data_IF_306466860516
#
_entry.id   IF_306466860516
#
_cell.length_a   1.000
_cell.length_b   1.000
_cell.length_c   1.000
_cell.angle_alpha   90.00
_cell.angle_beta   90.00
_cell.angle_gamma   90.00
#
_symmetry.space_group_name_H-M   'P 1'
#
loop_
_entity.id
_entity.type
_entity.pdbx_description
1 polymer ?
#
# COMPACT_ATOMS: atom_id res chain seq x y z
N UNK A 1 -14.72 7.05 2.47
CA UNK A 1 -13.86 6.33 2.36
C UNK A 1 -13.01 6.20 3.51
N UNK A 2 -12.30 7.34 4.10
CA UNK A 2 -11.40 7.69 4.94
C UNK A 2 -11.90 7.16 6.12
N UNK A 3 -13.29 7.46 6.73
CA UNK A 3 -13.37 6.60 7.95
C UNK A 3 -13.02 5.09 8.12
N UNK A 4 -13.65 4.13 7.42
CA UNK A 4 -12.81 2.64 7.03
C UNK A 4 -11.61 2.59 7.17
N UNK A 5 -10.58 3.13 6.63
CA UNK A 5 -9.34 3.28 7.40
C UNK A 5 -8.64 3.76 8.03
N UNK A 6 -9.01 4.95 8.82
CA UNK A 6 -8.90 4.97 10.54
C UNK A 6 -9.73 3.98 10.93
N UNK A 7 -10.68 3.34 10.71
CA UNK A 7 -11.11 2.17 11.61
C UNK A 7 -10.16 0.97 11.79
N UNK A 8 -9.80 1.04 10.28
CA UNK A 8 -8.86 -0.32 10.77
C UNK A 8 -7.63 -0.03 11.18
N UNK A 9 -7.45 1.28 11.70
CA UNK A 9 -6.48 1.24 12.27
C UNK A 9 -5.40 2.56 11.70
N UNK A 10 -5.37 2.56 9.85
CA UNK A 10 -4.52 3.49 9.81
C UNK A 10 -3.82 4.45 10.16
N UNK A 11 -2.56 5.22 10.38
CA UNK A 11 -2.33 6.69 10.42
C UNK A 11 -2.13 7.16 9.44
N UNK A 12 -3.19 7.93 8.92
CA UNK A 12 -3.56 9.28 7.96
C UNK A 12 -4.10 10.01 8.67
N UNK A 13 -3.01 11.60 7.93
CA UNK A 13 -3.94 12.49 8.33
C UNK A 13 -5.23 13.17 7.76
N UNK A 14 -6.17 13.45 8.29
CA UNK A 14 -7.56 13.92 8.09
C UNK A 14 -8.13 14.74 6.65
N UNK A 15 -6.61 15.44 6.51
CA UNK A 15 -7.00 16.15 5.07
C UNK A 15 -6.78 15.74 3.83
N UNK A 16 -6.40 14.33 3.77
CA UNK A 16 -5.76 13.71 2.40
C UNK A 16 -7.14 12.67 2.15
N UNK A 17 -7.37 13.21 0.74
CA UNK A 17 -8.46 12.72 -0.01
C UNK A 17 -8.18 11.07 -0.15
N UNK A 18 -9.14 10.32 -0.28
CA UNK A 18 -8.68 8.71 -0.13
C UNK A 18 -9.77 8.10 -1.50
N UNK A 19 -9.10 7.11 -2.56
CA UNK A 19 -7.77 6.81 -2.82
C UNK A 19 -6.82 7.72 -3.10
N UNK A 20 -5.38 7.61 -2.71
CA UNK A 20 -4.36 8.49 -3.17
C UNK A 20 -3.70 8.36 -4.37
N UNK A 21 -3.92 9.40 -5.54
CA UNK A 21 -3.58 9.38 -6.64
C UNK A 21 -2.21 9.95 -6.77
N UNK A 22 -0.77 9.33 -7.68
CA UNK A 22 0.17 9.48 -7.36
C UNK A 22 0.65 9.76 -8.78
N UNK A 23 1.41 10.89 -9.66
CA UNK A 23 2.17 10.44 -10.49
C UNK A 23 2.47 9.09 -11.21
N UNK A 24 2.58 8.90 -12.70
CA UNK A 24 3.00 7.91 -13.07
C UNK A 24 4.51 7.37 -12.87
N UNK A 25 5.26 8.60 -12.69
CA UNK A 25 7.00 8.21 -12.54
C UNK A 25 7.15 7.47 -11.26
N UNK A 26 6.57 7.65 -10.10
CA UNK A 26 6.54 6.17 -9.23
C UNK A 26 6.64 4.98 -9.37
N UNK A 27 5.96 4.35 -11.04
CA UNK A 27 6.28 2.84 -10.98
C UNK A 27 7.77 2.53 -11.65
N UNK A 28 8.66 4.02 -11.70
CA UNK A 28 10.05 3.65 -12.04
C UNK A 28 10.70 3.84 -10.74
N UNK A 29 10.61 4.07 -9.87
CA UNK A 29 11.12 4.16 -8.64
C UNK A 29 11.96 3.06 -8.11
N UNK A 30 13.27 2.69 -8.23
CA UNK A 30 14.15 1.64 -7.84
C UNK A 30 14.68 1.24 -6.91
N UNK A 31 14.68 2.59 -5.81
CA UNK A 31 15.39 2.85 -5.15
C UNK A 31 14.67 2.94 -3.79
N UNK A 32 14.81 2.39 -2.60
CA UNK A 32 14.20 2.07 -1.13
C UNK A 32 13.91 3.84 -0.15
N UNK A 33 15.18 4.34 -0.71
CA UNK A 33 15.39 5.43 0.26
C UNK A 33 14.65 6.84 -0.50
N UNK A 34 14.41 6.44 -2.05
CA UNK A 34 13.49 7.63 -2.89
C UNK A 34 12.16 7.65 -2.45
N UNK A 35 11.72 6.00 -2.45
CA UNK A 35 10.06 5.60 -2.46
C UNK A 35 9.80 6.17 -0.85
N UNK A 36 10.49 5.86 0.41
CA UNK A 36 10.41 6.22 1.42
C UNK A 36 10.56 7.66 1.98
N UNK A 37 11.26 8.43 1.34
CA UNK A 37 11.24 9.94 1.04
C UNK A 37 9.57 10.95 0.58
N UNK A 38 9.30 9.67 -0.76
CA UNK A 38 8.11 9.92 -1.20
C UNK A 38 6.99 9.63 -0.27
N UNK A 39 6.59 8.97 0.44
CA UNK A 39 5.55 8.51 1.07
C UNK A 39 5.82 9.38 1.99
N UNK A 40 6.73 9.65 2.89
CA UNK A 40 6.99 10.57 4.09
C UNK A 40 6.34 12.00 3.27
N UNK A 41 6.99 12.42 2.18
CA UNK A 41 6.10 14.04 1.53
C UNK A 41 4.69 13.50 1.35
N UNK A 42 3.93 12.77 1.26
CA UNK A 42 2.82 12.45 0.99
C UNK A 42 1.94 12.70 2.15
N UNK A 43 2.82 12.26 3.53
CA UNK A 43 2.01 12.68 5.14
C UNK A 43 1.69 11.04 5.70
N UNK A 44 2.51 9.96 4.84
CA UNK A 44 2.09 8.36 5.78
C UNK A 44 3.89 8.45 6.61
N UNK A 45 4.13 9.63 7.06
CA UNK A 45 5.44 9.01 7.72
C UNK A 45 4.49 8.27 9.13
N UNK A 46 3.72 8.85 10.00
CA UNK A 46 3.07 8.15 11.15
C UNK A 46 2.90 6.28 10.68
N UNK A 47 2.44 6.11 9.47
CA UNK A 47 1.78 4.93 9.06
C UNK A 47 2.81 4.24 8.68
N UNK A 48 4.21 4.41 8.15
CA UNK A 48 5.17 4.13 7.87
C UNK A 48 6.13 3.35 9.06
N UNK A 49 6.20 4.50 10.37
CA UNK A 49 6.97 4.31 11.57
C UNK A 49 5.76 3.13 11.95
N UNK A 50 4.34 3.45 12.01
CA UNK A 50 3.73 2.20 13.00
C UNK A 50 3.95 0.80 11.99
N UNK A 51 4.37 0.79 10.89
CA UNK A 51 4.36 -0.35 10.23
C UNK A 51 5.87 -0.94 10.24
N UNK A 52 6.89 -0.31 11.06
CA UNK A 52 8.09 -0.41 10.84
C UNK A 52 8.18 -1.22 12.74
N UNK A 53 7.06 -0.94 13.32
CA UNK A 53 6.99 -1.97 14.55
C UNK A 53 6.72 -3.42 14.15
N UNK A 54 7.70 -4.06 14.62
CA UNK A 54 7.30 -5.83 14.43
C UNK A 54 7.38 -6.64 16.37
N UNK A 55 5.90 -7.25 16.06
CA UNK A 55 6.01 -7.99 17.10
C UNK A 55 6.24 -9.69 17.40
N UNK A 56 6.98 -10.33 18.13
CA UNK A 56 7.37 -11.67 18.21
C UNK A 56 5.95 -12.43 18.47
N UNK A 57 5.52 -13.45 17.46
CA UNK A 57 4.79 -13.96 17.48
C UNK A 57 4.40 -14.61 18.62
N UNK A 58 2.94 -14.87 19.44
CA UNK A 58 2.99 -16.00 20.53
C UNK A 58 2.71 -17.40 19.99
N UNK A 59 2.72 -17.99 21.21
CA UNK A 59 3.07 -20.09 20.51
C UNK A 59 3.91 -20.00 19.76
N UNK A 60 3.88 -21.86 19.24
CA UNK A 60 4.18 -22.46 18.44
C UNK A 60 4.98 -22.03 17.15
N UNK A 61 3.88 -20.98 16.93
CA UNK A 61 4.37 -20.61 15.27
C UNK A 61 5.73 -20.05 15.07
N UNK A 62 6.57 -19.51 16.12
CA UNK A 62 7.85 -19.07 16.51
C UNK A 62 8.83 -19.99 15.98
N UNK A 63 8.34 -21.57 16.53
CA UNK A 63 9.91 -22.35 16.17
C UNK A 63 9.48 -22.58 14.53
N UNK A 64 8.36 -22.47 13.81
CA UNK A 64 8.31 -22.82 12.57
C UNK A 64 8.80 -21.71 11.15
N UNK A 65 9.73 -21.03 11.83
CA UNK A 65 10.20 -20.00 10.63
C UNK A 65 9.20 -18.52 10.63
N UNK A 66 7.83 -18.74 11.18
CA UNK A 66 7.02 -17.25 11.57
C UNK A 66 7.05 -16.55 12.98
N UNK A 67 8.55 -16.37 12.47
CA UNK A 67 8.71 -15.35 14.57
C UNK A 67 8.01 -14.16 14.55
N UNK A 68 8.28 -13.23 13.52
CA UNK A 68 7.62 -11.91 13.24
C UNK A 68 6.03 -12.16 12.97
N UNK A 69 5.61 -10.95 13.69
CA UNK A 69 4.17 -10.52 12.99
C UNK A 69 4.45 -8.88 12.74
N UNK A 70 4.73 -8.91 11.61
CA UNK A 70 4.55 -7.09 10.96
C UNK A 70 2.99 -6.98 10.81
N UNK A 71 2.65 -5.64 10.79
CA UNK A 71 1.44 -5.15 10.51
C UNK A 71 1.25 -4.29 9.28
N UNK A 72 -0.02 -4.93 8.32
CA UNK A 72 -0.83 -4.23 6.94
C UNK A 72 -0.18 -2.67 7.09
N UNK A 73 0.73 -2.23 5.93
CA UNK A 73 0.23 -0.63 5.87
C UNK A 73 -0.14 -0.64 4.40
N UNK A 74 0.31 0.29 3.88
CA UNK A 74 -0.23 0.99 2.71
C UNK A 74 -0.10 -0.21 1.33
N UNK A 75 -0.72 -0.14 0.44
CA UNK A 75 -0.97 -0.88 -0.83
C UNK A 75 -0.34 -0.07 -2.06
N UNK A 76 0.14 -0.23 -2.34
CA UNK A 76 0.55 0.37 -3.20
C UNK A 76 -0.02 -0.16 -5.04
N UNK A 77 -0.44 0.38 -5.59
CA UNK A 77 -1.63 0.04 -7.02
C UNK A 77 -0.57 0.59 -8.35
N UNK A 78 0.15 -0.14 -9.16
CA UNK A 78 0.70 0.12 -10.28
C UNK A 78 -0.04 -0.28 -11.53
N UNK A 79 0.39 0.42 -12.71
CA UNK A 79 -0.93 -0.28 -13.87
C UNK A 79 1.01 -1.22 -14.16
N UNK A 80 2.26 -0.98 -14.75
CA UNK A 80 3.25 -1.40 -14.73
C UNK A 80 4.15 -1.61 -13.79
N UNK A 81 4.95 -2.52 -13.71
CA UNK A 81 6.23 -2.58 -12.72
C UNK A 81 7.34 -2.31 -12.91
N UNK A 82 8.87 -1.63 -12.86
CA UNK A 82 9.32 -0.60 -13.92
C UNK A 82 10.45 -0.87 -12.65
N UNK A 83 10.42 -1.09 -11.51
CA UNK A 83 11.01 -1.43 -10.31
C UNK A 83 11.14 -0.93 -9.02
N UNK A 84 9.32 -0.46 -9.20
CA UNK A 84 8.88 0.01 -7.65
C UNK A 84 8.76 -1.26 -6.84
N UNK A 85 8.47 -2.33 -7.15
CA UNK A 85 8.26 -3.48 -6.38
C UNK A 85 9.34 -3.79 -5.41
N UNK A 86 10.99 -3.68 -6.28
CA UNK A 86 12.37 -3.86 -5.50
C UNK A 86 12.48 -2.62 -4.23
N UNK A 87 11.98 -1.02 -4.71
CA UNK A 87 12.05 -0.45 -3.95
C UNK A 87 11.01 -0.52 -2.48
N UNK A 88 9.82 -1.24 -2.80
CA UNK A 88 9.24 -1.57 -1.86
C UNK A 88 9.28 -2.78 -0.84
N UNK A 89 9.95 -3.63 -1.86
CA UNK A 89 10.20 -4.99 -0.67
C UNK A 89 10.86 -4.83 0.26
N UNK A 90 11.60 -3.69 0.77
CA UNK A 90 12.38 -4.42 1.62
C UNK A 90 11.77 -2.58 3.10
N UNK A 91 10.58 -2.20 2.79
CA UNK A 91 9.88 -1.21 3.62
C UNK A 91 8.89 -1.83 3.96
N UNK A 92 8.85 -2.15 5.56
CA UNK A 92 7.76 -3.16 6.36
C UNK A 92 6.69 -2.52 5.99
N UNK A 93 6.02 -3.73 5.92
CA UNK A 93 4.26 -3.36 5.06
C UNK A 93 3.47 -2.29 4.43
N UNK A 94 4.60 -2.45 3.44
CA UNK A 94 4.05 -1.51 2.24
C UNK A 94 3.81 -2.78 1.18
N UNK A 95 2.87 -2.82 0.59
CA UNK A 95 2.90 -4.04 -0.71
C UNK A 95 2.96 -3.11 -1.56
N UNK A 96 3.58 -3.77 -3.11
CA UNK A 96 3.08 -3.30 -3.84
C UNK A 96 2.12 -4.58 -5.01
N UNK A 97 1.10 -3.81 -6.39
CA UNK A 97 0.44 -4.83 -6.92
C UNK A 97 0.36 -4.40 -8.00
N UNK A 98 0.47 -4.88 -9.01
CA UNK A 98 -0.07 -4.87 -10.59
C UNK A 98 -1.51 -4.46 -10.85
N UNK A 99 -1.94 -3.74 -11.72
CA UNK A 99 -3.77 -3.44 -11.42
C UNK A 99 -4.54 -5.02 -12.03
N UNK A 100 -3.60 -5.77 -13.02
CA UNK A 100 -4.02 -6.82 -13.66
C UNK A 100 -3.93 -8.04 -12.49
N UNK A 101 -3.42 -8.14 -11.47
CA UNK A 101 -3.01 -9.05 -10.31
C UNK A 101 -3.62 -8.96 -8.87
N UNK A 102 -4.37 -7.91 -9.21
CA UNK A 102 -5.12 -6.81 -7.71
C UNK A 102 -6.40 -7.82 -7.44
N UNK A 103 -6.50 -8.18 -6.00
CA UNK A 103 -7.15 -9.06 -5.82
C UNK A 103 -7.94 -8.88 -4.47
N UNK A 104 -8.88 -9.14 -4.00
CA UNK A 104 -9.97 -8.82 -2.51
C UNK A 104 -8.92 -8.90 -1.05
N UNK A 105 -7.65 -10.24 -1.48
CA UNK A 105 -6.61 -10.59 -0.75
C UNK A 105 -5.79 -9.19 -0.22
N UNK A 106 -5.51 -8.43 -1.64
CA UNK A 106 -4.85 -7.09 -1.28
C UNK A 106 -5.58 -5.83 -0.42
N UNK A 107 -6.72 -5.93 -1.03
CA UNK A 107 -7.73 -4.58 -0.31
C UNK A 107 -8.05 -4.95 0.26
N UNK A 108 -8.28 -6.13 0.96
CA UNK A 108 -9.41 -6.58 2.71
C UNK A 108 -8.54 -7.89 3.30
N UNK A 109 -7.22 -7.15 3.58
CA UNK A 109 -6.47 -8.77 4.17
C UNK A 109 -6.99 -8.61 5.99
N UNK A 110 -7.55 -10.31 5.68
CA UNK A 110 -7.73 -10.89 6.95
C UNK A 110 -9.70 -10.67 7.25
N UNK A 111 -10.18 -10.34 5.76
CA UNK A 111 -11.42 -10.13 5.82
C UNK A 111 -12.38 -8.66 6.40
N UNK A 112 -11.35 -7.76 6.63
CA UNK A 112 -11.20 -6.73 6.77
C UNK A 112 -11.50 -5.68 5.62
N UNK A 113 -12.23 -4.97 5.19
CA UNK A 113 -12.11 -3.44 3.98
C UNK A 113 -11.19 -2.58 4.61
N UNK A 114 -10.34 -1.58 4.32
CA UNK A 114 -10.63 -0.02 4.38
C UNK A 114 -9.09 -0.15 4.33
N UNK A 115 -8.52 -1.07 3.55
CA UNK A 115 -6.82 -1.32 3.64
C UNK A 115 -6.66 0.80 3.12
N UNK A 116 -5.11 1.10 3.64
CA UNK A 116 -4.72 2.23 2.42
C UNK A 116 -4.16 1.84 1.18
N UNK A 117 -5.00 2.75 0.35
CA UNK A 117 -4.17 2.46 -0.89
C UNK A 117 -3.96 3.47 -1.80
N UNK A 118 -2.53 3.69 -2.41
CA UNK A 118 -2.37 4.66 -3.26
C UNK A 118 -2.34 3.81 -5.14
N UNK A 119 -2.66 4.59 -5.73
CA UNK A 119 -2.41 4.59 -7.17
C UNK A 119 -1.83 5.44 -8.02
N UNK A 120 -1.36 4.71 -8.88
CA UNK A 120 -0.48 5.16 -10.37
C UNK A 120 -0.98 6.12 -10.86
N UNK A 121 -1.25 7.00 -11.69
CA UNK A 121 -2.44 7.94 -12.42
C UNK A 121 -2.95 6.82 -13.55
N UNK A 122 -1.67 6.05 -13.93
CA UNK A 122 -2.02 5.54 -14.87
C UNK A 122 -2.89 4.03 -14.77
N UNK A 123 -2.77 3.63 -13.39
CA UNK A 123 -3.72 2.39 -13.24
C UNK A 123 -5.04 2.72 -12.83
N UNK A 124 -4.79 4.28 -12.28
CA UNK A 124 -6.43 4.71 -11.63
C UNK A 124 -7.03 5.15 -13.16
N UNK A 125 -6.51 5.83 -14.25
CA UNK A 125 -7.11 5.61 -15.62
C UNK A 125 -7.23 4.49 -16.26
N UNK A 126 -6.84 3.32 -15.66
CA UNK A 126 -6.91 2.30 -16.68
C UNK A 126 -8.19 1.33 -15.85
N UNK A 127 -8.40 1.87 -14.74
CA UNK A 127 -9.41 1.08 -13.54
C UNK A 127 -10.69 2.13 -14.35
N UNK A 128 -10.68 3.16 -14.61
CA UNK A 128 -11.95 4.17 -14.44
C UNK A 128 -12.53 3.73 -15.97
N UNK A 129 -11.44 3.39 -16.97
CA UNK A 129 -11.70 2.61 -18.33
C UNK A 129 -12.54 1.12 -18.29
N UNK A 130 -11.97 0.19 -17.32
CA UNK A 130 -12.48 -1.33 -17.34
C UNK A 130 -13.48 -1.03 -16.38
N UNK A 131 -13.84 -0.23 -15.57
CA UNK A 131 -14.98 -0.19 -14.94
C UNK A 131 -16.47 0.54 -15.00
N UNK A 132 -16.04 1.74 -15.62
CA UNK A 132 -16.84 2.86 -15.96
C UNK A 132 -16.95 2.91 -17.78
N UNK A 133 -16.48 2.03 -18.77
CA UNK A 133 -16.45 1.96 -19.74
C UNK A 133 -15.82 3.24 -21.21
N UNK A 134 -15.20 4.17 -19.83
CA UNK A 134 -14.53 5.14 -20.92
C UNK A 134 -15.62 5.92 -21.00
N UNK A 135 -16.67 6.61 -20.22
CA UNK A 135 -16.99 7.49 -20.15
C UNK A 135 -16.37 8.62 -19.87
N UNK A 136 -15.51 8.96 -20.44
CA UNK A 136 -14.91 10.73 -20.26
C UNK A 136 -14.51 11.40 -21.93
#
# INVERSE_FOLDING_TARGET
ATRAVIERGHRVPENISLPIVVDGKIESVAKTKELVRFLEKIGLREELERCREKKIRAGKGKRRGRRYKKRVGPLIVVLEDVGISDAARNIPGVDVVKLKDLSVLHLAPGAKPGRLTIYSVNAFQKIDELLLGGLG
#
